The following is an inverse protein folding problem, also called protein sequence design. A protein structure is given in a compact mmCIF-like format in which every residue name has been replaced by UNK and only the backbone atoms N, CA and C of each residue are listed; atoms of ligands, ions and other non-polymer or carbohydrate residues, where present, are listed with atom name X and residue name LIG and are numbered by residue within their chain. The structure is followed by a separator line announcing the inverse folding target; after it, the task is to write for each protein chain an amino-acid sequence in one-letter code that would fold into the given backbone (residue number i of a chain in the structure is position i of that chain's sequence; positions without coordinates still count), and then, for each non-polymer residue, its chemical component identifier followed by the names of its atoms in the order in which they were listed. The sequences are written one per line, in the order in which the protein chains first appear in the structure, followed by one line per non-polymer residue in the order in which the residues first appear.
data_IF_736569661724
#
_entry.id   IF_736569661724
#
_cell.length_a   1.000
_cell.length_b   1.000
_cell.length_c   1.000
_cell.angle_alpha   90.00
_cell.angle_beta   90.00
_cell.angle_gamma   90.00
#
_symmetry.space_group_name_H-M   'P 1'
#
loop_
_entity.id
_entity.type
_entity.pdbx_description
1 polymer ?
#
# COMPACT_ATOMS: atom_id res chain seq x y z
N UNK A 1 -26.28 34.99 -33.11
CA UNK A 1 -26.85 33.92 -33.81
C UNK A 1 -25.37 32.89 -33.01
N UNK A 2 -26.06 31.86 -31.83
CA UNK A 2 -25.17 31.22 -31.43
C UNK A 2 -26.12 29.87 -31.85
N UNK A 3 -24.89 29.08 -32.57
CA UNK A 3 -25.59 27.87 -32.86
C UNK A 3 -25.40 26.37 -31.84
N UNK A 4 -26.63 25.87 -31.75
CA UNK A 4 -26.76 25.20 -30.98
C UNK A 4 -25.35 23.56 -30.61
N UNK A 5 -24.70 23.36 -29.63
CA UNK A 5 -24.27 22.55 -29.59
C UNK A 5 -24.82 21.11 -29.72
N UNK A 6 -24.51 20.64 -30.60
CA UNK A 6 -24.71 19.06 -31.18
C UNK A 6 -24.84 18.24 -30.50
N UNK A 7 -25.86 17.27 -29.74
CA UNK A 7 -26.13 16.30 -28.78
C UNK A 7 -25.04 15.70 -29.56
N UNK A 8 -23.58 15.59 -28.41
CA UNK A 8 -22.71 14.39 -28.96
C UNK A 8 -23.54 13.22 -28.13
N UNK A 9 -23.79 12.06 -28.59
CA UNK A 9 -24.22 10.59 -28.39
C UNK A 9 -23.66 10.18 -27.18
N UNK A 10 -23.60 10.00 -26.00
CA UNK A 10 -23.18 9.59 -25.01
C UNK A 10 -22.69 7.91 -25.43
N UNK A 11 -22.84 7.53 -25.97
CA UNK A 11 -22.64 5.92 -26.61
C UNK A 11 -21.38 6.23 -28.05
N UNK A 12 -21.34 7.01 -28.85
CA UNK A 12 -20.49 7.65 -29.65
C UNK A 12 -19.46 7.97 -28.47
N UNK A 13 -18.96 8.43 -27.73
CA UNK A 13 -18.12 8.83 -26.73
C UNK A 13 -17.89 7.88 -26.09
N UNK A 14 -18.31 6.88 -25.08
CA UNK A 14 -17.85 5.77 -24.59
C UNK A 14 -17.12 4.68 -25.55
N UNK A 15 -17.74 5.14 -27.09
CA UNK A 15 -17.13 3.74 -27.75
C UNK A 15 -15.42 3.97 -28.16
N UNK A 16 -15.66 5.79 -28.58
CA UNK A 16 -14.59 6.31 -28.86
C UNK A 16 -13.16 6.06 -28.28
N UNK A 17 -13.67 6.48 -26.85
CA UNK A 17 -12.88 6.10 -25.29
C UNK A 17 -12.09 4.94 -25.45
N UNK A 18 -13.15 3.64 -25.65
CA UNK A 18 -12.84 2.46 -25.94
C UNK A 18 -12.27 2.02 -26.64
N UNK A 19 -12.39 2.38 -27.98
CA UNK A 19 -11.02 2.56 -29.09
C UNK A 19 -9.95 2.91 -29.54
N UNK A 20 -9.95 4.14 -28.52
CA UNK A 20 -8.87 4.79 -28.46
C UNK A 20 -7.76 4.20 -27.61
N UNK A 21 -8.66 3.58 -26.15
CA UNK A 21 -7.56 2.74 -25.39
C UNK A 21 -7.38 1.73 -25.54
N UNK A 22 -7.40 1.08 -27.09
CA UNK A 22 -7.48 -0.78 -27.39
C UNK A 22 -5.86 0.08 -28.89
N UNK A 23 -5.55 1.31 -28.98
CA UNK A 23 -4.89 1.54 -30.01
C UNK A 23 -3.59 2.31 -29.26
N UNK A 24 -3.25 2.10 -27.92
CA UNK A 24 -2.41 2.86 -27.88
C UNK A 24 -1.44 1.88 -26.95
N UNK A 25 -1.94 -0.11 -26.94
CA UNK A 25 -0.87 -0.95 -25.83
C UNK A 25 -0.75 -1.85 -27.25
N UNK A 26 -0.62 -1.65 -28.24
CA UNK A 26 0.00 -2.82 -29.39
C UNK A 26 1.59 -3.20 -28.63
N UNK A 27 2.48 -2.87 -27.63
CA UNK A 27 3.68 -2.99 -26.80
C UNK A 27 3.51 -3.43 -25.71
N UNK A 28 2.63 -3.78 -24.89
CA UNK A 28 2.26 -4.29 -23.64
C UNK A 28 1.17 -5.13 -23.39
N UNK A 29 0.44 -6.22 -24.14
CA UNK A 29 -0.43 -6.74 -23.82
C UNK A 29 -1.15 -6.57 -22.34
N UNK A 30 -1.99 -5.80 -21.79
CA UNK A 30 -2.27 -5.59 -20.57
C UNK A 30 -2.50 -7.20 -20.25
N UNK A 31 -2.59 -7.78 -19.74
CA UNK A 31 -2.80 -8.94 -18.96
C UNK A 31 -4.50 -8.27 -18.53
N UNK A 32 -5.54 -9.23 -19.24
CA UNK A 32 -7.18 -8.40 -18.82
C UNK A 32 -7.23 -9.24 -17.54
N UNK A 33 -7.08 -8.01 -16.81
CA UNK A 33 -7.54 -8.41 -15.65
C UNK A 33 -9.13 -9.02 -15.61
N UNK A 34 -9.24 -10.29 -15.28
CA UNK A 34 -10.87 -11.08 -15.90
C UNK A 34 -11.40 -10.60 -13.88
N UNK A 35 -11.69 -9.44 -13.50
CA UNK A 35 -12.81 -9.38 -13.05
C UNK A 35 -13.81 -9.76 -12.71
N UNK A 36 -14.48 -10.73 -11.18
CA UNK A 36 -15.26 -11.59 -11.52
C UNK A 36 -14.97 -12.62 -10.25
N UNK A 37 -15.81 -13.38 -10.67
CA UNK A 37 -15.97 -14.82 -10.22
C UNK A 37 -14.26 -15.87 -10.49
N UNK A 38 -13.89 -15.34 -11.29
CA UNK A 38 -12.85 -16.00 -11.69
C UNK A 38 -11.65 -14.98 -11.41
N UNK A 39 -11.45 -13.95 -10.62
CA UNK A 39 -10.38 -13.21 -10.45
C UNK A 39 -9.61 -14.00 -9.43
N UNK A 40 -8.14 -14.84 -9.60
CA UNK A 40 -7.82 -15.34 -8.87
C UNK A 40 -7.89 -14.60 -7.52
N UNK A 41 -7.61 -13.38 -7.39
CA UNK A 41 -6.89 -12.35 -6.31
C UNK A 41 -8.39 -12.23 -5.82
N UNK A 42 -9.83 -13.14 -6.06
CA UNK A 42 -10.83 -12.97 -4.99
C UNK A 42 -11.26 -13.69 -3.48
N UNK A 43 -11.27 -12.81 -2.37
CA UNK A 43 -11.33 -13.07 -0.85
C UNK A 43 -9.85 -13.42 -0.95
N UNK A 44 -8.53 -12.92 -1.15
CA UNK A 44 -7.26 -12.94 -0.90
C UNK A 44 -6.86 -11.54 -0.25
N UNK A 45 -6.46 -12.10 0.78
CA UNK A 45 -5.82 -10.95 2.01
C UNK A 45 -4.30 -11.23 2.27
N UNK A 46 -3.27 -10.73 1.49
CA UNK A 46 -1.61 -10.54 1.71
C UNK A 46 -1.56 -9.54 2.64
N UNK A 47 -1.23 -9.97 3.42
CA UNK A 47 -0.62 -8.94 4.67
C UNK A 47 0.53 -8.72 4.71
N UNK A 48 1.50 -7.39 4.79
CA UNK A 48 2.69 -6.85 5.21
C UNK A 48 3.32 -6.72 6.53
N UNK A 49 4.33 -6.97 6.59
CA UNK A 49 4.72 -6.78 7.85
C UNK A 49 6.70 -6.44 7.91
N UNK A 50 7.16 -5.25 8.42
CA UNK A 50 8.69 -4.93 8.46
C UNK A 50 8.60 -3.55 8.85
N UNK A 51 9.75 -3.32 9.53
CA UNK A 51 9.98 -1.87 10.10
C UNK A 51 10.13 -0.96 8.85
N UNK A 52 10.58 0.46 9.28
CA UNK A 52 11.10 1.62 8.34
C UNK A 52 11.98 1.06 7.90
N UNK A 53 12.25 1.08 6.25
CA UNK A 53 13.82 0.81 5.44
C UNK A 53 14.07 -0.73 5.42
N UNK A 54 12.81 -1.41 5.83
CA UNK A 54 13.01 -3.08 5.88
C UNK A 54 12.31 -2.60 3.71
N UNK A 55 12.18 -2.14 2.99
CA UNK A 55 11.70 -2.38 1.74
C UNK A 55 10.56 -2.74 1.45
N UNK A 56 9.56 -2.87 2.01
CA UNK A 56 8.23 -3.45 2.01
C UNK A 56 7.50 -2.72 0.72
N UNK A 57 7.91 -1.47 0.19
CA UNK A 57 7.16 -0.67 -0.93
C UNK A 57 7.82 -1.27 -2.16
N UNK A 58 9.14 -1.87 -1.89
CA UNK A 58 9.95 -2.43 -3.31
C UNK A 58 9.54 -4.15 -3.38
N UNK A 59 9.37 -4.73 -2.64
CA UNK A 59 8.53 -5.21 -2.58
C UNK A 59 6.87 -5.63 -3.01
N UNK A 60 6.57 -5.07 -2.70
CA UNK A 60 5.01 -4.60 -3.55
C UNK A 60 4.79 -4.10 -4.94
N UNK A 61 6.23 -3.42 -5.16
CA UNK A 61 6.52 -3.32 -6.62
C UNK A 61 6.87 -4.54 -7.48
N UNK A 62 8.07 -5.45 -6.92
CA UNK A 62 8.18 -6.09 -7.75
C UNK A 62 7.63 -7.29 -7.45
N UNK A 63 7.16 -7.99 -6.67
CA UNK A 63 6.55 -9.21 -6.24
C UNK A 63 5.00 -8.55 -7.05
N UNK A 64 3.86 -7.70 -6.54
CA UNK A 64 2.79 -7.62 -6.79
C UNK A 64 2.62 -6.88 -8.07
N UNK A 65 3.45 -5.98 -8.44
CA UNK A 65 3.55 -5.15 -9.98
C UNK A 65 2.65 -3.80 -9.37
N UNK A 66 2.93 -3.45 -8.20
CA UNK A 66 2.32 -2.37 -7.23
C UNK A 66 2.92 -0.89 -7.75
N UNK A 67 2.93 -0.45 -8.50
CA UNK A 67 4.11 0.57 -9.06
C UNK A 67 3.92 1.71 -8.29
N UNK A 68 4.93 2.33 -6.76
CA UNK A 68 5.05 3.37 -6.03
C UNK A 68 5.65 4.01 -6.80
N UNK A 69 5.09 4.87 -7.93
CA UNK A 69 5.36 6.11 -8.52
C UNK A 69 6.13 7.37 -8.02
N UNK A 70 7.15 7.42 -7.82
CA UNK A 70 7.55 8.45 -6.66
C UNK A 70 7.99 9.78 -7.57
N UNK A 71 7.20 9.54 -8.89
CA UNK A 71 8.00 11.25 -9.75
C UNK A 71 6.51 11.13 -11.01
N UNK A 72 5.11 10.75 -10.47
CA UNK A 72 4.23 11.26 -11.07
C UNK A 72 2.86 11.79 -10.20
N UNK A 73 1.76 12.43 -10.49
CA UNK A 73 1.45 13.40 -9.84
C UNK A 73 -0.12 11.93 -9.63
N UNK A 74 -0.85 12.57 -7.93
CA UNK A 74 -1.13 11.11 -7.41
C UNK A 74 -2.37 10.21 -8.58
N UNK A 75 -2.58 11.07 -9.27
CA UNK A 75 -4.10 10.54 -9.89
C UNK A 75 -3.69 9.51 -11.22
N UNK A 76 -2.64 10.05 -11.61
CA UNK A 76 -2.39 9.50 -12.74
C UNK A 76 -1.49 8.00 -13.31
N UNK A 77 -1.10 7.82 -11.70
CA UNK A 77 0.06 6.71 -11.73
C UNK A 77 0.26 5.68 -10.62
N UNK A 78 -0.94 6.30 -9.83
CA UNK A 78 -1.00 5.07 -8.63
C UNK A 78 -2.09 4.16 -8.98
N UNK A 79 -1.18 2.55 -9.41
CA UNK A 79 -2.03 1.74 -9.85
C UNK A 79 -2.56 1.41 -8.76
N UNK A 80 -3.59 1.45 -7.82
CA UNK A 80 -4.13 0.22 -6.87
C UNK A 80 -4.44 -0.99 -6.76
N UNK A 81 -4.03 -1.48 -8.29
CA UNK A 81 -4.30 -2.49 -8.60
C UNK A 81 -3.04 -3.52 -8.96
N UNK A 82 -2.54 -4.64 -7.96
CA UNK A 82 -1.22 -5.46 -8.68
C UNK A 82 -1.45 -6.09 -10.04
N UNK A 83 -0.50 -6.54 -10.31
CA UNK A 83 -0.21 -7.64 -11.36
C UNK A 83 -0.80 -8.75 -11.44
N UNK A 84 -1.27 -8.98 -10.18
CA UNK A 84 -2.08 -10.18 -9.80
C UNK A 84 -3.47 -9.65 -9.35
N UNK A 85 -4.23 -8.65 -9.54
CA UNK A 85 -5.18 -8.29 -9.55
C UNK A 85 -5.63 -7.87 -7.90
N UNK A 86 -4.67 -8.13 -6.82
CA UNK A 86 -4.70 -7.32 -5.47
C UNK A 86 -4.60 -5.89 -5.59
N UNK A 87 -5.66 -5.27 -4.94
CA UNK A 87 -6.07 -3.63 -4.41
C UNK A 87 -4.95 -3.29 -3.16
N UNK A 88 -4.19 -2.64 -3.83
CA UNK A 88 -3.19 -2.25 -2.76
C UNK A 88 -3.76 -0.91 -1.93
N UNK A 89 -3.36 -1.46 -0.30
CA UNK A 89 -4.31 -0.60 0.58
C UNK A 89 -3.05 -0.28 1.58
N UNK A 90 -2.91 1.03 1.55
CA UNK A 90 -1.90 1.87 1.83
C UNK A 90 -2.14 3.46 2.00
N UNK A 91 -1.59 3.89 3.72
CA UNK A 91 -2.18 5.35 3.69
C UNK A 91 -1.17 6.46 3.53
N UNK A 92 -0.34 5.85 2.74
CA UNK A 92 0.97 6.98 2.70
C UNK A 92 0.74 7.71 1.75
N UNK A 93 -0.27 6.93 0.68
CA UNK A 93 -0.25 8.08 -0.57
C UNK A 93 -1.48 9.21 -0.01
N UNK A 94 -2.76 8.59 0.54
CA UNK A 94 -3.61 9.86 1.37
C UNK A 94 -2.79 10.37 1.68
N UNK A 95 -1.90 10.57 2.83
CA UNK A 95 -1.06 11.49 3.67
C UNK A 95 -0.49 12.83 2.68
N UNK A 96 0.77 12.08 1.94
CA UNK A 96 1.14 12.63 1.24
C UNK A 96 0.26 13.88 -0.05
N UNK A 97 -0.81 12.95 0.11
CA UNK A 97 -1.66 14.21 -0.80
C UNK A 97 -2.43 15.33 -0.16
N UNK A 98 -2.95 15.05 1.94
CA UNK A 98 -3.34 15.68 2.34
C UNK A 98 -2.38 17.03 2.77
N UNK A 99 -1.02 16.42 2.87
CA UNK A 99 0.25 17.30 2.97
C UNK A 99 0.37 18.25 1.67
N UNK A 100 0.37 17.72 0.61
CA UNK A 100 0.07 18.75 -0.86
C UNK A 100 -0.66 19.98 -0.64
N UNK A 101 -2.18 19.80 0.04
CA UNK A 101 -3.24 20.44 -0.10
C UNK A 101 -3.06 21.68 0.85
N UNK A 102 -2.09 21.20 1.85
CA UNK A 102 -1.46 22.16 2.98
C UNK A 102 -0.44 22.95 2.54
N UNK A 103 0.09 22.91 1.34
CA UNK A 103 1.18 23.19 0.81
C UNK A 103 2.25 22.83 1.47
N UNK A 104 2.81 21.63 2.35
CA UNK A 104 3.21 21.12 2.92
C UNK A 104 4.50 19.94 2.39
N UNK A 105 5.43 20.02 1.94
CA UNK A 105 6.65 19.07 1.12
C UNK A 105 6.79 18.02 2.09
N UNK A 106 6.56 17.19 2.19
CA UNK A 106 7.38 15.51 3.06
C UNK A 106 8.61 16.09 3.68
N UNK A 107 9.43 16.47 2.69
CA UNK A 107 10.58 16.64 3.10
C UNK A 107 10.98 17.80 4.14
N UNK A 108 9.76 18.47 4.35
CA UNK A 108 9.95 19.58 5.64
C UNK A 108 9.70 19.04 6.95
N UNK A 109 8.81 17.52 6.54
CA UNK A 109 8.73 16.43 8.01
C UNK A 109 9.71 15.77 8.07
N UNK A 110 11.11 16.31 7.78
CA UNK A 110 12.15 15.08 7.92
C UNK A 110 12.36 14.51 9.66
N UNK A 111 12.66 15.67 9.94
CA UNK A 111 12.29 14.85 11.56
C UNK A 111 10.95 15.48 12.38
N UNK A 112 10.31 14.59 12.49
CA UNK A 112 8.68 14.60 12.71
C UNK A 112 8.68 14.78 14.25
N UNK A 113 9.54 14.32 14.92
CA UNK A 113 9.84 15.20 16.07
C UNK A 113 10.69 16.50 16.40
N UNK A 114 11.10 17.32 15.31
CA UNK A 114 10.93 18.54 15.50
C UNK A 114 10.24 19.23 14.61
N UNK A 115 8.93 19.45 14.58
CA UNK A 115 8.14 19.79 13.81
C UNK A 115 7.95 21.40 14.83
N UNK A 116 7.75 22.32 14.06
CA UNK A 116 8.54 23.91 15.15
C UNK A 116 7.49 24.29 15.56
N UNK A 117 6.21 23.52 15.69
CA UNK A 117 5.18 24.03 17.09
C UNK A 117 4.64 22.77 17.01
N UNK A 118 3.82 23.27 17.84
CA UNK A 118 2.56 22.38 18.44
C UNK A 118 1.29 22.43 17.60
N UNK A 119 0.86 23.60 16.68
CA UNK A 119 0.30 23.27 16.07
C UNK A 119 0.40 23.08 14.51
N UNK A 120 1.55 22.67 14.18
CA UNK A 120 1.88 22.35 12.88
C UNK A 120 1.69 20.73 13.28
N UNK A 121 2.03 20.30 14.85
CA UNK A 121 1.33 18.58 14.75
C UNK A 121 0.10 18.35 14.72
N UNK A 122 -0.89 19.04 15.27
CA UNK A 122 -2.12 18.92 15.41
C UNK A 122 -2.62 18.89 13.39
N UNK A 123 -2.24 19.89 13.08
CA UNK A 123 -2.33 19.53 11.73
C UNK A 123 -2.43 18.76 10.69
N UNK A 124 -1.25 18.31 11.44
CA UNK A 124 -0.46 16.99 10.32
C UNK A 124 -0.60 15.66 10.59
N UNK A 125 -0.53 15.51 12.54
CA UNK A 125 -0.20 13.87 13.06
C UNK A 125 -0.88 13.72 14.18
N UNK A 126 -1.30 14.65 14.72
CA UNK A 126 -2.38 14.55 15.94
C UNK A 126 -3.64 13.48 15.74
N UNK A 127 -3.31 12.71 16.46
CA UNK A 127 -4.79 11.66 16.59
C UNK A 127 -5.56 12.12 16.81
N UNK A 128 -6.06 13.50 17.73
CA UNK A 128 -6.91 13.47 18.70
C UNK A 128 -7.64 14.81 18.03
N UNK A 129 -7.13 15.46 16.28
CA UNK A 129 -7.70 16.46 15.56
C UNK A 129 -8.00 15.77 14.33
N UNK A 130 -9.53 15.45 14.04
CA UNK A 130 -10.31 14.79 12.95
C UNK A 130 -9.84 15.50 11.74
N UNK A 131 -9.69 16.17 11.59
CA UNK A 131 -9.40 17.16 10.44
C UNK A 131 -7.77 16.53 10.53
N UNK A 132 -6.85 16.54 10.98
CA UNK A 132 -5.26 16.25 10.52
C UNK A 132 -5.14 15.48 9.53
N UNK A 133 -4.10 15.92 8.66
CA UNK A 133 -3.88 14.95 7.17
C UNK A 133 -3.48 13.48 7.70
N UNK A 134 -3.32 13.36 8.63
CA UNK A 134 -3.12 11.87 9.34
C UNK A 134 -4.59 11.30 9.53
N UNK A 135 -5.22 11.63 9.85
CA UNK A 135 -6.80 11.13 10.35
C UNK A 135 -7.50 11.12 9.04
N UNK A 136 -7.34 12.19 8.50
CA UNK A 136 -8.00 12.55 7.00
C UNK A 136 -7.49 11.35 5.70
N UNK A 137 -6.43 11.06 5.55
CA UNK A 137 -5.63 9.91 4.87
C UNK A 137 -6.33 8.43 5.80
N UNK A 138 -6.65 8.30 7.08
CA UNK A 138 -7.07 7.15 7.36
C UNK A 138 -8.32 6.63 6.99
N UNK A 139 -9.15 7.85 7.03
CA UNK A 139 -10.42 8.34 6.77
C UNK A 139 -10.77 7.25 5.28
N UNK A 140 -9.90 8.10 4.75
CA UNK A 140 -10.18 7.63 3.07
C UNK A 140 -9.66 6.22 2.85
N UNK A 141 -8.32 5.64 3.18
CA UNK A 141 -8.31 4.36 2.89
C UNK A 141 -9.03 3.75 3.86
N UNK A 142 -10.17 3.56 5.01
CA UNK A 142 -11.11 2.81 5.68
C UNK A 142 -12.13 3.01 4.34
N UNK A 143 -12.38 3.83 3.75
CA UNK A 143 -13.25 3.96 3.06
C UNK A 143 -13.35 2.96 1.87
N UNK A 144 -11.99 3.26 1.37
CA UNK A 144 -11.50 2.29 0.49
C UNK A 144 -11.41 0.91 0.51
N UNK A 145 -10.56 0.58 1.53
CA UNK A 145 -11.13 -0.76 2.02
C UNK A 145 -12.65 -1.42 2.49
N UNK A 146 -13.12 -0.56 2.68
CA UNK A 146 -14.54 -1.17 3.05
C UNK A 146 -15.30 -1.18 1.42
N UNK A 147 -14.88 -0.74 0.43
CA UNK A 147 -15.33 -0.65 -0.96
C UNK A 147 -14.88 -2.14 -1.57
N UNK A 148 -13.68 -2.42 -1.29
CA UNK A 148 -12.83 -3.45 -1.54
C UNK A 148 -13.22 -4.78 -0.85
N UNK A 149 -13.49 -4.57 0.45
CA UNK A 149 -13.94 -6.14 1.33
C UNK A 149 -15.60 -5.83 0.93
N UNK A 150 -16.29 -5.50 0.27
CA UNK A 150 -17.66 -5.05 -0.13
C UNK A 150 -17.88 -6.02 -1.18
N UNK A 151 -17.11 -5.66 -2.18
CA UNK A 151 -16.60 -6.28 -3.59
C UNK A 151 -15.95 -7.65 -3.55
N UNK A 152 -15.31 -8.10 -2.39
CA UNK A 152 -14.61 -9.62 -2.20
C UNK A 152 -13.48 -9.51 -2.37
N UNK A 153 -12.80 -8.20 -3.13
CA UNK A 153 -11.80 -8.19 -4.01
C UNK A 153 -10.33 -8.27 -3.18
N UNK A 154 -9.32 -9.25 -3.78
CA UNK A 154 -7.88 -9.04 -3.28
C UNK A 154 -7.19 -8.08 -2.67
N UNK A 155 -6.79 -7.78 -1.53
CA UNK A 155 -6.44 -7.42 -1.56
C UNK A 155 -4.42 -6.87 -0.88
N UNK A 156 -3.90 -6.27 -1.18
CA UNK A 156 -2.49 -6.44 -0.34
C UNK A 156 -2.51 -5.23 0.76
N UNK A 157 -2.49 -5.85 1.48
CA UNK A 157 -2.65 -5.21 3.44
C UNK A 157 -0.85 -3.91 3.71
N UNK A 158 -0.62 -3.42 3.07
CA UNK A 158 0.70 -2.66 3.87
C UNK A 158 0.34 -2.07 5.41
N UNK A 159 1.49 -2.65 6.30
CA UNK A 159 1.24 -2.82 7.45
C UNK A 159 2.57 -2.95 7.93
N UNK A 160 3.16 -1.89 9.07
CA UNK A 160 4.11 -2.12 9.83
C UNK A 160 4.71 -3.22 10.68
N UNK A 161 3.65 -3.70 10.79
CA UNK A 161 3.54 -4.87 11.97
C UNK A 161 3.96 -5.09 13.35
N UNK A 162 4.48 -3.66 13.63
CA UNK A 162 4.91 -3.36 14.83
C UNK A 162 4.08 -3.28 16.63
N UNK A 163 2.55 -3.62 16.03
CA UNK A 163 1.16 -3.91 16.64
C UNK A 163 0.77 -4.88 16.14
N UNK A 164 1.00 -6.13 17.58
CA UNK A 164 0.22 -7.60 17.13
C UNK A 164 -1.16 -7.39 17.11
N UNK A 165 -1.73 -6.67 18.40
CA UNK A 165 -3.27 -7.06 18.24
C UNK A 165 -3.97 -6.34 17.52
N UNK A 166 -2.97 -5.61 16.69
CA UNK A 166 -4.07 -4.36 15.95
C UNK A 166 -3.76 -5.69 14.26
N UNK A 167 -3.06 -6.16 14.03
CA UNK A 167 -2.80 -7.80 13.25
C UNK A 167 -3.99 -8.76 13.51
N UNK A 168 -3.77 -8.87 14.52
CA UNK A 168 -4.59 -10.07 15.65
C UNK A 168 -6.12 -9.86 14.42
N UNK A 169 -6.36 -8.37 15.04
CA UNK A 169 -7.84 -7.80 14.89
C UNK A 169 -8.08 -7.92 13.41
N UNK A 170 -7.07 -7.57 12.63
CA UNK A 170 -7.06 -7.30 11.47
C UNK A 170 -7.76 -8.55 10.55
N UNK A 171 -6.78 -9.32 10.88
CA UNK A 171 -7.32 -10.84 10.12
C UNK A 171 -8.01 -11.24 10.40
N UNK A 172 -9.08 -11.57 11.56
CA UNK A 172 -9.73 -11.95 12.34
C UNK A 172 -11.38 -11.43 11.49
N UNK A 173 -11.30 -10.25 11.25
CA UNK A 173 -12.05 -9.46 10.34
C UNK A 173 -11.88 -10.39 9.09
N UNK A 174 -10.60 -10.33 8.41
CA UNK A 174 -11.24 -10.85 6.98
C UNK A 174 -11.45 -12.25 7.20
N UNK A 175 -10.63 -13.41 8.32
CA UNK A 175 -11.31 -14.23 7.97
C UNK A 175 -12.65 -14.60 7.79
N UNK A 176 -13.28 -13.82 9.22
CA UNK A 176 -14.97 -13.62 9.49
C UNK A 176 -15.75 -13.15 7.80
N UNK A 177 -15.05 -12.95 7.10
CA UNK A 177 -15.30 -11.93 5.96
C UNK A 177 -15.37 -13.45 5.17
N UNK A 178 -14.40 -14.24 5.16
CA UNK A 178 -14.42 -15.68 4.26
C UNK A 178 -13.13 -15.38 3.11
N UNK A 179 -12.19 -14.10 3.84
CA UNK A 179 -10.89 -13.97 2.71
C UNK A 179 -9.58 -14.77 3.39
N UNK A 180 -9.48 -15.93 2.75
CA UNK A 180 -7.52 -16.59 2.90
C UNK A 180 -6.41 -15.38 3.40
N UNK A 181 -5.64 -15.68 4.39
CA UNK A 181 -4.86 -14.32 4.57
C UNK A 181 -3.86 -15.22 4.36
N UNK A 182 -3.02 -14.19 4.01
CA UNK A 182 -1.22 -14.20 4.30
C UNK A 182 -0.49 -13.08 4.82
N UNK A 183 0.91 -13.03 5.30
CA UNK A 183 1.75 -12.67 5.80
C UNK A 183 3.08 -13.02 5.02
N UNK A 184 3.31 -11.82 4.50
CA UNK A 184 4.39 -11.39 4.21
C UNK A 184 5.54 -10.70 5.00
N UNK A 185 6.69 -11.07 6.05
CA UNK A 185 7.39 -10.37 6.36
C UNK A 185 8.97 -10.22 5.70
N UNK A 186 9.06 -9.07 6.09
CA UNK A 186 10.20 -7.89 5.01
C UNK A 186 11.03 -8.04 6.41
N UNK A 187 11.90 -9.10 6.16
CA UNK A 187 12.93 -8.71 7.54
C UNK A 187 14.08 -7.90 6.85
N UNK A 188 14.97 -6.87 7.78
CA UNK A 188 16.26 -6.25 7.37
C UNK A 188 16.82 -6.24 8.43
N UNK A 189 18.00 -6.08 8.31
CA UNK A 189 19.04 -5.79 9.70
C UNK A 189 19.10 -4.58 10.23
N UNK A 190 19.04 -4.09 11.62
CA UNK A 190 18.75 -2.57 11.77
C UNK A 190 19.98 -1.75 11.43
N UNK A 191 21.04 -2.07 11.32
CA UNK A 191 22.06 -0.72 10.46
C UNK A 191 21.46 -0.69 9.00
N UNK A 192 21.04 -1.36 7.91
CA UNK A 192 20.49 -1.35 6.81
C UNK A 192 19.28 -0.65 6.99
N UNK A 193 18.40 -0.70 8.08
CA UNK A 193 16.97 -0.27 8.48
C UNK A 193 17.30 1.26 8.59
N UNK A 194 18.26 1.51 9.16
CA UNK A 194 18.38 3.69 9.71
C UNK A 194 18.98 3.88 8.24
N UNK A 195 20.27 3.44 7.81
CA UNK A 195 20.80 3.80 6.23
C UNK A 195 19.94 4.13 5.21
N UNK A 196 18.85 3.23 5.20
CA UNK A 196 18.10 3.27 4.53
C UNK A 196 16.40 4.22 4.39
N UNK A 197 16.44 4.72 6.03
CA UNK A 197 15.29 5.71 6.46
C UNK A 197 16.10 7.15 6.23
N UNK A 198 17.65 7.05 6.63
CA UNK A 198 18.19 8.17 6.77
C UNK A 198 18.14 8.97 4.84
N UNK A 199 18.11 8.18 3.89
CA UNK A 199 17.93 8.02 2.48
C UNK A 199 16.90 8.56 1.96
N UNK A 200 15.60 8.60 2.64
CA UNK A 200 14.47 8.82 2.24
C UNK A 200 14.18 10.20 2.38
N UNK A 201 13.34 10.84 1.68
CA UNK A 201 12.70 12.25 1.87
C UNK A 201 12.14 12.66 3.31
N UNK A 202 10.92 11.48 3.98
CA UNK A 202 10.75 12.00 5.05
C UNK A 202 11.95 10.69 5.86
N UNK A 203 12.50 11.16 6.90
CA UNK A 203 13.44 10.24 7.85
C UNK A 203 12.26 9.96 9.21
N UNK A 204 12.16 9.12 9.94
CA UNK A 204 12.18 9.24 11.40
C UNK A 204 13.07 9.54 12.36
N UNK A 205 14.28 9.37 11.70
CA UNK A 205 15.59 9.48 12.65
C UNK A 205 15.91 7.76 13.42
N UNK A 206 17.12 7.54 13.71
CA UNK A 206 17.95 6.03 14.22
C UNK A 206 17.46 5.79 15.19
N UNK A 207 16.60 6.17 16.49
CA UNK A 207 16.08 6.06 17.78
C UNK A 207 14.23 5.48 17.49
N UNK A 208 13.75 5.75 16.68
CA UNK A 208 12.55 5.88 16.51
C UNK A 208 12.26 4.62 15.29
N UNK A 209 13.25 4.05 14.26
CA UNK A 209 13.72 3.32 13.39
C UNK A 209 13.99 2.19 14.38
N UNK A 210 14.77 2.44 15.51
CA UNK A 210 15.27 1.14 15.97
C UNK A 210 14.03 0.77 17.57
N UNK A 211 13.29 1.39 17.66
CA UNK A 211 12.14 0.76 18.29
C UNK A 211 11.03 0.48 17.62
N UNK A 212 10.80 0.84 16.34
CA UNK A 212 9.69 0.24 15.38
C UNK A 212 10.51 -1.22 14.87
N UNK A 213 11.88 -1.06 14.79
CA UNK A 213 12.15 -1.93 14.31
C UNK A 213 12.35 -3.23 15.34
N UNK A 214 12.30 -3.23 16.76
CA UNK A 214 12.59 -4.07 17.83
C UNK A 214 10.65 -4.26 17.67
N UNK A 215 10.04 -4.18 17.70
CA UNK A 215 8.79 -4.28 17.50
C UNK A 215 7.92 -4.75 17.05
N UNK A 216 8.60 -4.93 15.90
CA UNK A 216 8.21 -5.83 14.27
C UNK A 216 9.25 -6.88 14.54
N UNK A 217 10.51 -7.07 15.41
CA UNK A 217 11.17 -8.34 15.39
C UNK A 217 10.00 -9.16 16.14
N UNK A 218 10.35 -8.74 17.57
CA UNK A 218 9.15 -9.44 18.55
C UNK A 218 7.76 -9.45 17.96
N UNK A 219 7.68 -9.55 17.62
CA UNK A 219 6.16 -10.20 16.68
C UNK A 219 6.75 -11.01 15.67
N UNK A 220 7.74 -11.20 15.34
CA UNK A 220 8.11 -12.22 13.89
C UNK A 220 7.58 -13.51 13.86
N UNK A 221 7.84 -14.10 14.85
CA UNK A 221 7.86 -16.19 15.52
C UNK A 221 5.71 -15.98 15.95
N UNK A 222 5.89 -14.48 16.43
CA UNK A 222 4.31 -14.70 16.90
C UNK A 222 3.06 -14.54 15.84
N UNK A 223 3.55 -13.86 14.16
CA UNK A 223 3.15 -13.77 13.13
C UNK A 223 3.16 -14.96 12.01
N UNK A 224 4.26 -15.87 12.82
CA UNK A 224 4.60 -17.18 12.33
C UNK A 224 2.98 -18.26 12.30
N UNK A 225 2.93 -18.02 14.09
CA UNK A 225 2.14 -19.19 14.56
C UNK A 225 0.45 -18.49 14.32
N UNK A 226 0.54 -16.83 14.16
CA UNK A 226 -0.94 -16.62 13.62
C UNK A 226 -1.56 -17.32 12.16
N UNK A 227 -0.60 -17.06 11.40
CA UNK A 227 -0.67 -16.97 9.92
C UNK A 227 -0.14 -18.78 9.59
N UNK A 228 0.52 -19.42 10.09
CA UNK A 228 0.79 -21.01 9.96
C UNK A 228 1.40 -21.27 9.12
N UNK A 229 1.11 -22.11 7.83
CA UNK A 229 1.62 -22.13 6.58
C UNK A 229 1.96 -21.38 4.94
N UNK A 230 0.61 -20.36 5.88
CA UNK A 230 0.33 -18.71 5.04
C UNK A 230 1.56 -17.74 5.47
N UNK A 231 2.42 -18.01 5.95
CA UNK A 231 3.81 -17.06 6.37
C UNK A 231 4.54 -17.58 5.59
N UNK A 232 5.84 -16.26 5.11
CA UNK A 232 6.64 -16.19 4.28
C UNK A 232 7.49 -14.94 5.02
N UNK A 233 8.98 -14.96 4.88
CA UNK A 233 10.05 -14.14 5.15
C UNK A 233 11.09 -13.70 4.21
N UNK A 234 10.84 -12.48 3.56
CA UNK A 234 11.80 -11.85 2.37
C UNK A 234 12.75 -11.12 3.04
N UNK A 235 14.31 -12.08 3.63
CA UNK A 235 15.14 -11.15 4.08
C UNK A 235 15.39 -10.06 3.15
N UNK A 236 15.85 -9.06 3.62
CA UNK A 236 15.94 -8.01 2.65
C UNK A 236 17.13 -7.07 3.03
N UNK A 237 18.38 -7.28 3.77
CA UNK A 237 19.09 -6.66 4.19
C UNK A 237 20.43 -6.11 3.20
N UNK A 238 20.03 -7.01 1.97
CA UNK A 238 20.93 -6.76 0.26
C UNK A 238 19.41 -6.51 0.00
N UNK A 239 19.94 -5.54 -1.05
CA UNK A 239 19.03 -5.50 -2.09
C UNK A 239 19.06 -6.31 -3.68
N UNK A 240 17.92 -7.59 -3.93
CA UNK A 240 17.88 -8.66 -4.65
C UNK A 240 16.41 -8.69 -4.89
N UNK A 241 16.15 -10.03 -6.06
CA UNK A 241 15.23 -10.42 -6.32
C UNK A 241 14.78 -11.51 -5.07
N UNK A 242 13.19 -11.28 -4.46
CA UNK A 242 12.93 -12.23 -3.58
C UNK A 242 12.80 -13.45 -3.60
N UNK A 243 13.41 -14.86 -2.93
CA UNK A 243 13.30 -16.07 -3.15
C UNK A 243 12.50 -16.81 -3.93
N UNK A 244 12.97 -17.82 -4.86
CA UNK A 244 11.46 -17.92 -5.71
C UNK A 244 10.70 -18.96 -5.07
N UNK A 245 10.99 -19.47 -3.90
CA UNK A 245 10.18 -19.92 -3.02
C UNK A 245 8.94 -18.94 -2.85
N UNK A 246 9.34 -18.20 -2.42
CA UNK A 246 8.32 -16.92 -1.77
C UNK A 246 7.36 -16.41 -2.80
N UNK A 247 8.09 -16.41 -4.31
CA UNK A 247 7.32 -16.00 -5.03
C UNK A 247 6.17 -17.13 -5.54
N UNK A 248 6.65 -18.65 -5.26
CA UNK A 248 5.87 -19.40 -6.01
C UNK A 248 5.01 -19.80 -4.51
N UNK A 249 5.24 -19.27 -3.47
CA UNK A 249 3.98 -19.14 -1.88
C UNK A 249 3.09 -18.38 -2.56
N UNK A 250 2.69 -17.38 -2.85
CA UNK A 250 2.26 -16.37 -3.06
C UNK A 250 1.56 -16.39 -4.17
N UNK A 251 2.54 -16.56 -5.18
CA UNK A 251 1.31 -17.38 -6.85
C UNK A 251 0.39 -18.21 -6.41
N UNK A 252 0.78 -19.20 -5.60
CA UNK A 252 -0.08 -20.45 -5.57
C UNK A 252 -1.09 -19.55 -4.34
N UNK A 253 -1.11 -18.91 -3.51
CA UNK A 253 -1.74 -18.45 -2.47
C UNK A 253 -2.98 -17.67 -2.94
N UNK A 254 -2.13 -16.85 -3.99
CA UNK A 254 -3.50 -15.73 -4.84
C UNK A 254 -3.71 -16.50 -6.07
#
# INVERSE_FOLDING_TARGET
MTKPLSSVNLHQLVQQVITEQRHSSILCAPKVIQEGVYDPGILKAVFTAGGPGSGKSYLADVVFGVRTAKDKPFFENASFIGSNGLKYVNSDRFFERELGKLGINPKDLRDIADLPSDELWDIVQSADEPESARNVAKGYLESLRNLYEKGRLGMLIDGTGGKYDKMVREKSLADAMGYDTYMLFVDTSLPVAIERDAKRDRTLGPQLVEEIWQNVQDNKERFKELFGDNFAVVENSVYGPPPQEVIKSLNNFV
#
